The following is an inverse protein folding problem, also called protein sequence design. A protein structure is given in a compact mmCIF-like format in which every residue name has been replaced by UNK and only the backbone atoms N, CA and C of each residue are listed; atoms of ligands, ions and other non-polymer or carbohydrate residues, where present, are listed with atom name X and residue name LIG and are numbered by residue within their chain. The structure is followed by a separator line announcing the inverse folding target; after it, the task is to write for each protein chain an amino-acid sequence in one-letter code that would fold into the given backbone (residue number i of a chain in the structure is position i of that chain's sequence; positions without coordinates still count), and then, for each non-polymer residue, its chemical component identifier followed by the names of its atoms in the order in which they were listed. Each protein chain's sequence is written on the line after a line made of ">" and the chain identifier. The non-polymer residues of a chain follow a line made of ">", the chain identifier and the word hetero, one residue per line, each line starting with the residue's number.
data_IF_354464596577
#
_entry.id   IF_354464596577
#
_cell.length_a   1.000
_cell.length_b   1.000
_cell.length_c   1.000
_cell.angle_alpha   90.00
_cell.angle_beta   90.00
_cell.angle_gamma   90.00
#
_symmetry.space_group_name_H-M   'P 1'
#
loop_
_entity.id
_entity.type
_entity.pdbx_description
1 polymer ?
#
# COMPACT_ATOMS: atom_id res chain seq x y z
N UNK A 1 -6.07 -6.82 -5.08
CA UNK A 1 -5.34 -7.15 -4.09
C UNK A 1 -6.84 -6.87 -3.00
N UNK A 2 -6.61 -7.83 -2.02
CA UNK A 2 -7.66 -7.94 -0.99
C UNK A 2 -7.09 -6.82 0.35
N UNK A 3 -7.68 -5.77 0.21
CA UNK A 3 -8.42 -5.08 1.12
C UNK A 3 -8.41 -6.04 2.75
N UNK A 4 -7.92 -6.64 2.99
CA UNK A 4 -7.96 -7.61 4.37
C UNK A 4 -9.27 -6.40 5.32
N UNK A 5 -10.69 -6.23 5.12
CA UNK A 5 -11.37 -5.24 5.77
C UNK A 5 -11.20 -6.23 7.49
N UNK A 6 -10.89 -5.80 7.94
CA UNK A 6 -10.47 -5.32 9.40
C UNK A 6 -11.89 -5.44 10.41
N UNK A 7 -12.53 -6.49 10.65
CA UNK A 7 -13.80 -6.56 10.83
C UNK A 7 -14.00 -7.23 12.50
N UNK A 8 -12.61 -6.93 12.79
CA UNK A 8 -12.96 -8.29 13.97
C UNK A 8 -12.98 -6.83 15.82
N UNK A 9 -13.68 -7.19 16.35
CA UNK A 9 -13.68 -6.45 17.59
C UNK A 9 -12.71 -6.88 18.22
N UNK A 10 -11.88 -5.65 18.77
CA UNK A 10 -11.04 -5.19 19.11
C UNK A 10 -10.99 -4.34 20.56
N UNK A 11 -9.75 -4.57 21.67
CA UNK A 11 -9.89 -4.03 23.16
C UNK A 11 -8.56 -3.09 22.70
N UNK A 12 -9.08 -1.93 23.21
CA UNK A 12 -7.52 -1.02 23.50
C UNK A 12 -7.09 -1.08 25.25
N UNK A 13 -5.90 -1.50 25.29
CA UNK A 13 -5.60 -1.93 26.96
C UNK A 13 -4.57 -0.94 27.59
N UNK A 14 -3.99 0.36 26.83
CA UNK A 14 -3.23 1.10 27.54
C UNK A 14 -3.72 2.63 26.75
N UNK A 15 -3.56 3.51 27.78
CA UNK A 15 -4.21 5.37 27.05
C UNK A 15 -2.94 5.50 25.76
N UNK A 16 -1.67 4.96 25.81
CA UNK A 16 -1.02 4.75 24.71
C UNK A 16 -1.77 4.56 23.84
N UNK A 17 -2.14 3.27 23.30
CA UNK A 17 -3.45 2.56 22.36
C UNK A 17 -4.43 3.39 21.86
N UNK A 18 -5.11 3.77 23.10
CA UNK A 18 -6.16 4.71 22.43
C UNK A 18 -5.40 5.91 22.04
N UNK A 19 -4.50 7.02 22.54
CA UNK A 19 -4.14 7.90 21.72
C UNK A 19 -3.63 7.59 20.47
N UNK A 20 -3.07 6.70 20.23
CA UNK A 20 -2.68 5.94 18.69
C UNK A 20 -3.91 5.82 17.80
N UNK A 21 -4.52 5.42 18.13
CA UNK A 21 -5.35 5.28 16.90
C UNK A 21 -6.86 6.31 16.60
N UNK A 22 -6.84 6.96 17.72
CA UNK A 22 -7.36 8.32 17.78
C UNK A 22 -6.73 9.51 16.96
N UNK A 23 -5.49 9.66 16.82
CA UNK A 23 -4.41 9.85 15.98
C UNK A 23 -4.71 9.34 14.66
N UNK A 24 -4.86 8.34 14.45
CA UNK A 24 -4.86 7.18 13.04
C UNK A 24 -6.29 7.41 12.57
N UNK A 25 -7.04 7.76 13.25
CA UNK A 25 -8.81 7.69 12.69
C UNK A 25 -8.64 9.21 12.12
N UNK A 26 -8.11 10.18 12.83
CA UNK A 26 -8.32 11.47 12.27
C UNK A 26 -7.74 12.13 11.86
N UNK A 27 -5.93 11.24 11.58
CA UNK A 27 -5.61 11.82 10.46
C UNK A 27 -6.05 11.46 9.29
N UNK A 28 -6.71 12.24 8.15
CA UNK A 28 -6.65 12.17 7.04
C UNK A 28 -5.43 11.42 6.52
N UNK A 29 -5.85 10.02 5.60
CA UNK A 29 -4.55 9.39 5.38
C UNK A 29 -4.07 10.31 4.35
N UNK A 30 -2.57 10.91 4.76
CA UNK A 30 -2.04 11.60 3.43
C UNK A 30 -1.99 10.97 2.56
N UNK A 31 -2.66 11.31 1.43
CA UNK A 31 -2.92 11.06 0.11
C UNK A 31 -1.33 10.51 -0.54
N UNK A 32 -1.14 9.46 -0.30
CA UNK A 32 0.26 9.05 -0.49
C UNK A 32 0.23 8.86 -2.43
N UNK A 33 1.01 10.45 -2.56
CA UNK A 33 0.70 10.26 -3.85
C UNK A 33 1.40 9.32 -4.74
N UNK A 34 1.03 8.55 -5.02
CA UNK A 34 1.82 6.99 -5.89
C UNK A 34 1.69 7.21 -6.93
N UNK A 35 2.80 7.70 -7.66
CA UNK A 35 3.73 7.88 -8.86
C UNK A 35 2.60 6.63 -9.90
N UNK A 36 1.85 6.48 -10.21
CA UNK A 36 1.31 6.22 -11.36
C UNK A 36 1.58 5.97 -12.92
N UNK A 37 2.79 6.56 -12.70
CA UNK A 37 3.69 6.67 -13.97
C UNK A 37 4.45 4.90 -14.41
N UNK A 38 4.82 4.88 -12.94
CA UNK A 38 5.60 4.02 -12.66
C UNK A 38 4.82 2.55 -12.67
N UNK A 39 3.33 2.39 -12.64
CA UNK A 39 2.76 1.43 -13.42
C UNK A 39 2.13 1.13 -14.40
N UNK A 40 2.47 2.55 -15.63
CA UNK A 40 2.00 2.48 -16.56
C UNK A 40 1.56 1.61 -17.60
N UNK A 41 1.23 1.45 -18.41
CA UNK A 41 0.80 -0.15 -19.62
C UNK A 41 2.23 0.10 -20.41
N UNK A 42 2.98 1.34 -20.61
CA UNK A 42 4.26 1.17 -21.23
C UNK A 42 5.64 0.84 -20.44
N UNK A 43 5.55 0.92 -19.33
CA UNK A 43 6.63 0.67 -18.43
C UNK A 43 6.63 -0.66 -17.92
N UNK A 44 5.26 -1.18 -17.93
CA UNK A 44 5.28 -2.78 -17.92
C UNK A 44 5.82 -3.43 -18.86
N UNK A 45 5.08 -3.28 -20.24
CA UNK A 45 6.10 -3.95 -21.26
C UNK A 45 7.23 -3.52 -21.37
N UNK A 46 8.15 -2.52 -21.39
CA UNK A 46 9.18 -2.75 -21.07
C UNK A 46 10.29 -3.30 -19.77
N UNK A 47 9.79 -3.15 -19.25
CA UNK A 47 10.12 -4.25 -18.13
C UNK A 47 9.96 -5.78 -18.11
N UNK A 48 8.67 -6.22 -18.76
CA UNK A 48 8.62 -7.26 -19.13
C UNK A 48 9.99 -8.00 -20.23
N UNK A 49 9.87 -7.01 -21.50
CA UNK A 49 11.10 -7.06 -22.50
C UNK A 49 12.30 -7.34 -21.81
N UNK A 50 12.60 -6.26 -20.78
CA UNK A 50 14.24 -6.11 -20.01
C UNK A 50 14.35 -7.83 -19.39
N UNK A 51 13.21 -8.16 -18.72
CA UNK A 51 13.19 -9.45 -18.29
C UNK A 51 13.20 -10.54 -19.38
N UNK A 52 12.76 -10.50 -20.49
CA UNK A 52 13.00 -11.86 -21.05
C UNK A 52 14.36 -11.83 -21.83
N UNK A 53 14.73 -10.45 -22.04
CA UNK A 53 16.31 -10.49 -22.75
C UNK A 53 17.41 -10.88 -21.49
N UNK A 54 17.28 -10.65 -20.23
CA UNK A 54 17.85 -11.22 -19.22
C UNK A 54 17.98 -12.48 -18.72
N UNK A 55 17.00 -12.96 -18.88
CA UNK A 55 16.45 -14.71 -18.92
C UNK A 55 16.82 -15.77 -20.31
N UNK A 56 16.96 -15.10 -21.25
CA UNK A 56 17.24 -15.59 -22.45
C UNK A 56 18.35 -15.59 -23.09
N UNK A 57 19.16 -15.50 -22.08
CA UNK A 57 20.67 -15.66 -21.86
C UNK A 57 21.17 -17.20 -21.00
#
# INVERSE_FOLDING_TARGET
>A
MATSSFNKNFILDSEKAVESFTRIILEKPQQLKIDRSLTSPERQKEGENKLKRMLSR
#
